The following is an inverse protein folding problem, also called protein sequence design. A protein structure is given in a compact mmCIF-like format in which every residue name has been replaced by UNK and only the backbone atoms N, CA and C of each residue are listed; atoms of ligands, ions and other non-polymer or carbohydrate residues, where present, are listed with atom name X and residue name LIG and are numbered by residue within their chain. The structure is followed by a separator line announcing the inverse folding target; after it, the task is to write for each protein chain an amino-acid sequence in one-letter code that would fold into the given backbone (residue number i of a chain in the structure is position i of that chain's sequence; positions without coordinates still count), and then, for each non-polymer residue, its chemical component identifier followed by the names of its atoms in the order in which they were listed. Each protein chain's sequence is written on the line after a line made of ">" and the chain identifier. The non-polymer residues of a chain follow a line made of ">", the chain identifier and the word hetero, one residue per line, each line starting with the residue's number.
data_IF_311227137498
#
_entry.id   IF_311227137498
#
_cell.length_a   1.000
_cell.length_b   1.000
_cell.length_c   1.000
_cell.angle_alpha   90.00
_cell.angle_beta   90.00
_cell.angle_gamma   90.00
#
_symmetry.space_group_name_H-M   'P 1'
#
loop_
_entity.id
_entity.type
_entity.pdbx_description
1 polymer ?
#
# COMPACT_ATOMS: atom_id res chain seq x y z
N UNK A 1 -12.34 -14.72 30.32
CA UNK A 1 -12.31 -14.99 28.83
C UNK A 1 -11.78 -16.61 28.03
N UNK A 2 -12.75 -18.10 28.24
CA UNK A 2 -11.86 -18.56 27.49
C UNK A 2 -10.82 -18.15 26.36
N UNK A 3 -9.69 -19.27 26.55
CA UNK A 3 -8.85 -19.37 25.63
C UNK A 3 -9.17 -19.65 24.02
N UNK A 4 -9.27 -18.85 22.90
CA UNK A 4 -9.51 -19.70 21.67
C UNK A 4 -8.18 -20.28 21.60
N UNK A 5 -8.63 -22.13 21.48
CA UNK A 5 -7.62 -22.82 21.22
C UNK A 5 -7.63 -22.60 19.38
N UNK A 6 -7.38 -21.67 18.88
CA UNK A 6 -7.54 -21.88 17.36
C UNK A 6 -5.95 -22.16 16.76
N UNK A 7 -6.02 -23.48 15.98
CA UNK A 7 -4.60 -23.98 15.76
C UNK A 7 -4.52 -23.68 13.93
N UNK A 8 -3.50 -23.29 13.94
CA UNK A 8 -2.90 -22.52 12.23
C UNK A 8 -1.87 -23.72 11.88
N UNK A 9 -2.09 -23.87 10.96
CA UNK A 9 -0.96 -24.40 9.99
C UNK A 9 0.62 -23.07 9.63
N UNK A 10 0.02 -22.28 9.49
CA UNK A 10 0.57 -21.20 9.50
C UNK A 10 0.24 -19.99 10.26
N UNK A 11 1.14 -18.82 11.03
CA UNK A 11 0.86 -17.81 11.83
C UNK A 11 1.62 -16.87 11.40
N UNK A 12 1.36 -15.51 10.88
CA UNK A 12 2.12 -14.17 10.43
C UNK A 12 2.25 -13.59 10.94
N UNK A 13 3.06 -12.89 11.36
CA UNK A 13 3.19 -11.73 12.40
C UNK A 13 3.73 -10.54 11.60
N UNK A 14 2.56 -9.52 11.75
CA UNK A 14 2.79 -8.36 10.16
C UNK A 14 2.14 -8.79 9.12
N UNK A 15 1.79 -7.12 8.75
CA UNK A 15 0.95 -7.60 7.00
C UNK A 15 1.89 -6.41 6.05
N UNK A 16 2.95 -6.24 5.97
CA UNK A 16 3.75 -5.99 5.28
C UNK A 16 3.88 -6.98 4.31
N UNK A 17 4.25 -6.49 3.04
CA UNK A 17 4.05 -7.32 1.75
C UNK A 17 4.52 -8.99 1.51
N UNK A 18 5.76 -9.44 2.25
CA UNK A 18 6.30 -10.37 2.55
C UNK A 18 5.27 -11.29 3.26
N UNK A 19 4.47 -10.71 4.32
CA UNK A 19 3.50 -11.29 5.44
C UNK A 19 2.30 -11.91 4.48
N UNK A 20 1.88 -10.76 3.89
CA UNK A 20 0.71 -10.60 3.11
C UNK A 20 0.79 -12.06 1.53
N UNK A 21 2.00 -11.68 1.23
CA UNK A 21 2.25 -12.80 0.24
C UNK A 21 2.52 -14.56 0.78
N UNK A 22 2.98 -14.65 1.54
CA UNK A 22 3.46 -15.89 2.65
C UNK A 22 1.56 -16.27 2.84
N UNK A 23 0.91 -15.30 3.46
CA UNK A 23 -0.48 -15.50 4.13
C UNK A 23 -1.22 -16.20 2.80
N UNK A 24 -1.98 -15.10 1.66
CA UNK A 24 -1.92 -15.86 0.90
C UNK A 24 -1.51 -17.05 -0.26
N UNK A 25 -0.60 -17.70 -0.10
CA UNK A 25 0.02 -18.16 -0.73
C UNK A 25 -0.61 -19.79 0.34
N UNK A 26 -0.32 -19.94 1.61
CA UNK A 26 -0.70 -20.88 1.94
C UNK A 26 -1.68 -21.22 2.22
N UNK A 27 -2.68 -19.79 2.21
CA UNK A 27 -4.13 -20.26 1.92
C UNK A 27 -4.60 -21.01 0.60
N UNK A 28 -4.25 -20.28 -0.51
CA UNK A 28 -4.24 -20.68 -1.47
C UNK A 28 -3.94 -22.45 -1.55
N UNK A 29 -3.12 -22.72 -0.74
CA UNK A 29 -2.64 -24.08 -0.33
C UNK A 29 -3.72 -25.62 0.85
N UNK A 30 -4.79 -24.25 0.76
CA UNK A 30 -5.22 -24.96 1.68
C UNK A 30 -5.11 -25.11 3.26
N UNK A 31 -4.19 -24.72 3.69
CA UNK A 31 -3.80 -24.32 4.96
C UNK A 31 -4.58 -22.95 5.51
N UNK A 32 -4.62 -23.47 6.90
CA UNK A 32 -5.43 -22.43 7.67
C UNK A 32 -3.99 -21.67 8.21
N UNK A 33 -4.62 -20.55 7.73
CA UNK A 33 -3.52 -19.28 8.01
C UNK A 33 -3.96 -18.64 9.10
N UNK A 34 -3.26 -17.86 9.93
CA UNK A 34 -3.47 -16.50 10.94
C UNK A 34 -2.62 -15.67 10.21
N UNK A 35 -3.11 -14.37 11.02
CA UNK A 35 -2.02 -13.07 10.48
C UNK A 35 -2.74 -12.06 11.52
N UNK A 36 -1.88 -11.71 12.18
CA UNK A 36 -1.62 -10.66 13.25
C UNK A 36 -1.04 -8.85 12.85
N UNK A 37 -1.51 -8.42 12.81
CA UNK A 37 -1.14 -6.47 12.65
C UNK A 37 -1.05 -6.10 13.54
N UNK A 38 0.18 -5.26 14.49
CA UNK A 38 0.11 -4.13 15.47
C UNK A 38 -0.30 -3.13 15.32
N UNK A 39 -0.74 -2.37 13.89
CA UNK A 39 -0.85 -1.22 13.74
C UNK A 39 -2.49 -1.35 12.95
N UNK A 40 -2.88 -0.21 13.54
CA UNK A 40 -4.69 -0.05 12.77
C UNK A 40 -4.84 -0.15 11.74
N UNK A 41 -3.97 -0.29 10.69
CA UNK A 41 -3.65 -0.33 9.11
C UNK A 41 -2.99 -1.48 8.26
N UNK A 42 -3.50 -1.87 7.78
CA UNK A 42 -2.80 -3.47 7.02
C UNK A 42 -1.34 -2.57 5.85
N UNK A 43 -0.61 -3.31 5.62
CA UNK A 43 -0.08 -3.33 4.70
C UNK A 43 1.91 -2.62 4.48
N UNK A 44 2.17 -2.44 5.94
CA UNK A 44 3.19 -2.03 6.68
C UNK A 44 4.26 -0.94 6.08
N UNK A 45 5.03 -0.87 6.38
CA UNK A 45 6.06 0.92 5.93
C UNK A 45 5.62 0.58 4.67
N UNK A 46 5.50 -0.23 3.42
CA UNK A 46 5.68 -0.45 1.90
C UNK A 46 4.21 0.25 1.16
N UNK A 47 3.42 0.35 2.19
CA UNK A 47 1.88 1.16 1.95
C UNK A 47 1.82 2.30 2.48
N UNK A 48 2.24 1.98 3.62
CA UNK A 48 1.65 3.51 4.48
C UNK A 48 3.19 4.63 4.90
N UNK A 49 4.29 4.36 4.76
CA UNK A 49 5.33 5.44 4.89
C UNK A 49 6.30 5.34 3.94
N UNK A 50 6.45 4.53 2.78
CA UNK A 50 7.28 3.91 2.45
C UNK A 50 7.66 3.80 0.72
N UNK A 51 7.75 2.91 0.64
CA UNK A 51 7.92 2.78 -0.80
C UNK A 51 7.18 3.37 -1.94
N UNK A 52 5.69 3.14 -1.92
CA UNK A 52 4.48 3.42 -2.22
C UNK A 52 4.58 5.05 -2.07
N UNK A 53 3.98 5.57 -1.17
CA UNK A 53 4.10 6.98 -0.93
C UNK A 53 5.31 7.52 -1.28
N UNK A 54 6.31 7.22 -1.16
CA UNK A 54 7.59 7.80 -2.10
C UNK A 54 7.77 8.12 -3.48
N UNK A 55 7.43 6.90 -4.16
CA UNK A 55 7.10 6.85 -5.10
C UNK A 55 6.00 7.86 -5.94
N UNK A 56 4.90 7.73 -5.55
CA UNK A 56 3.78 8.70 -5.79
C UNK A 56 4.35 9.86 -5.65
N UNK A 57 5.10 10.13 -4.90
CA UNK A 57 4.95 11.72 -3.98
C UNK A 57 6.19 12.29 -5.32
N UNK A 58 7.02 11.20 -5.83
CA UNK A 58 8.31 11.64 -6.45
C UNK A 58 7.09 11.82 -8.09
N UNK A 59 6.83 11.17 -8.40
CA UNK A 59 5.55 11.38 -9.62
C UNK A 59 4.54 12.58 -9.58
N UNK A 60 4.64 12.99 -8.35
CA UNK A 60 3.26 13.89 -8.30
C UNK A 60 4.26 15.13 -8.56
N UNK A 61 5.47 15.19 -8.18
CA UNK A 61 6.78 16.67 -8.58
C UNK A 61 6.60 16.85 -10.33
N UNK A 62 6.65 15.60 -10.44
CA UNK A 62 7.89 15.50 -11.53
C UNK A 62 6.29 15.89 -12.60
N UNK A 63 5.21 14.94 -12.38
CA UNK A 63 3.80 16.21 -13.11
C UNK A 63 3.72 17.08 -13.02
N UNK A 64 3.70 17.85 -12.07
CA UNK A 64 3.45 19.13 -11.70
C UNK A 64 4.22 20.30 -12.10
N UNK A 65 5.47 19.50 -11.79
CA UNK A 65 6.54 20.70 -12.41
C UNK A 65 6.65 20.89 -13.66
N UNK A 66 6.31 19.83 -14.29
CA UNK A 66 6.40 19.53 -16.24
C UNK A 66 7.63 19.64 -16.63
N UNK A 67 8.54 18.91 -15.37
CA UNK A 67 9.83 18.61 -15.65
C UNK A 67 9.96 17.56 -16.32
N UNK A 68 9.61 16.44 -17.09
CA UNK A 68 9.26 15.30 -18.10
C UNK A 68 8.97 15.68 -19.61
N UNK A 69 8.20 16.89 -19.35
CA UNK A 69 7.88 17.46 -20.68
C UNK A 69 8.65 18.79 -21.26
N UNK A 70 9.51 19.17 -20.44
CA UNK A 70 10.81 20.31 -20.44
C UNK A 70 11.75 19.71 -21.59
N UNK A 71 11.63 18.68 -21.62
CA UNK A 71 12.76 17.88 -22.90
C UNK A 71 12.64 17.94 -23.87
N UNK A 72 10.80 18.02 -24.23
CA UNK A 72 10.22 17.87 -25.30
C UNK A 72 9.72 18.91 -25.98
N UNK A 73 9.17 19.73 -25.20
CA UNK A 73 8.07 20.70 -25.44
C UNK A 73 8.86 22.22 -24.69
N UNK A 74 10.13 22.16 -24.34
CA UNK A 74 10.90 23.85 -23.78
C UNK A 74 10.55 23.39 -22.99
N UNK A 75 10.63 24.83 -22.02
CA UNK A 75 10.80 25.22 -20.50
C UNK A 75 9.32 25.99 -20.33
N UNK A 76 8.63 26.30 -21.02
CA UNK A 76 6.94 27.03 -21.08
C UNK A 76 6.04 25.72 -20.96
N UNK A 77 6.23 24.56 -20.65
CA UNK A 77 5.17 23.19 -20.43
C UNK A 77 5.07 23.38 -18.48
N UNK A 78 4.94 24.11 -18.06
CA UNK A 78 4.62 24.03 -16.75
C UNK A 78 3.42 23.96 -16.49
N UNK A 79 2.96 23.07 -15.68
CA UNK A 79 1.62 22.03 -15.83
C UNK A 79 1.12 23.25 -14.58
N UNK A 80 1.57 24.00 -13.75
CA UNK A 80 1.39 25.05 -12.55
C UNK A 80 2.48 25.48 -12.32
N UNK A 81 1.61 26.80 -12.20
CA UNK A 81 2.56 27.98 -11.78
C UNK A 81 3.26 27.65 -10.25
N UNK A 82 2.17 27.64 -9.75
CA UNK A 82 2.02 27.35 -7.90
C UNK A 82 2.03 26.32 -7.57
N UNK A 83 2.50 25.56 -6.79
CA UNK A 83 2.60 24.26 -6.57
C UNK A 83 2.61 24.05 -5.04
N UNK A 84 1.72 23.73 -4.35
CA UNK A 84 1.63 23.60 -2.86
C UNK A 84 1.85 22.20 -2.08
N UNK A 85 2.25 22.33 -0.89
CA UNK A 85 2.57 20.73 -0.33
C UNK A 85 1.25 19.47 -0.45
N UNK A 86 0.26 20.45 -0.34
CA UNK A 86 -1.71 19.88 -0.45
C UNK A 86 -1.36 18.72 -1.71
N UNK A 87 -1.28 19.64 -2.33
CA UNK A 87 -1.14 18.97 -4.28
C UNK A 87 -0.27 17.56 -4.25
N UNK A 88 0.71 17.83 -3.64
CA UNK A 88 1.76 16.66 -3.27
C UNK A 88 1.09 15.31 -2.95
N UNK A 89 0.72 16.34 -1.91
CA UNK A 89 0.07 14.84 -0.51
C UNK A 89 -1.03 14.31 -1.61
N UNK A 90 -2.11 15.16 -1.92
CA UNK A 90 -3.48 14.49 -2.80
C UNK A 90 -3.17 13.10 -3.02
N UNK A 91 -2.48 13.01 -3.66
CA UNK A 91 -2.47 11.79 -4.58
C UNK A 91 -1.45 10.90 -4.16
N UNK A 92 -0.59 11.01 -2.92
CA UNK A 92 -0.42 10.10 -2.18
C UNK A 92 -1.49 9.50 -1.13
N UNK A 93 -1.99 10.25 -0.74
CA UNK A 93 -3.02 9.73 0.21
C UNK A 93 -4.27 8.86 -0.35
N UNK A 94 -4.48 9.04 -1.24
CA UNK A 94 -5.51 8.77 -2.48
C UNK A 94 -4.59 7.19 -2.66
N UNK A 95 -3.64 7.14 -2.86
CA UNK A 95 -3.04 5.86 -3.46
C UNK A 95 -3.06 4.90 -2.52
N UNK A 96 -2.53 5.37 -1.02
CA UNK A 96 -2.21 4.90 0.71
C UNK A 96 -3.54 4.43 0.57
N UNK A 97 -4.85 4.95 0.67
CA UNK A 97 -6.11 4.58 1.19
C UNK A 97 -6.40 3.29 -0.13
N UNK A 98 -6.46 3.52 -1.28
CA UNK A 98 -6.36 2.09 -2.10
C UNK A 98 -6.22 1.27 -1.86
N UNK A 99 -4.64 1.16 -1.63
CA UNK A 99 -3.68 0.06 -1.45
C UNK A 99 -3.97 -0.41 0.00
N UNK A 100 -4.44 -0.04 1.32
CA UNK A 100 -5.22 -0.27 2.35
C UNK A 100 -6.31 -0.88 1.87
N UNK A 101 -7.23 -0.69 1.46
CA UNK A 101 -8.50 -1.41 1.01
C UNK A 101 -8.15 -2.63 -0.23
N UNK A 102 -7.56 -2.64 -1.20
CA UNK A 102 -7.58 -3.50 -1.62
C UNK A 102 -6.47 -4.65 -0.57
N UNK A 103 -5.62 -4.75 0.09
CA UNK A 103 -4.75 -5.37 0.95
C UNK A 103 -5.79 -5.82 1.65
N UNK A 104 -6.61 -5.12 2.73
CA UNK A 104 -7.51 -5.89 3.21
C UNK A 104 -8.77 -6.51 2.60
N UNK A 105 -9.21 -6.35 1.40
CA UNK A 105 -9.87 -7.43 0.77
C UNK A 105 -9.50 -8.16 0.74
N UNK A 106 -7.72 -8.72 0.15
CA UNK A 106 -7.46 -9.67 -0.32
C UNK A 106 -6.98 -10.23 0.80
N UNK A 107 -7.07 -9.98 2.49
CA UNK A 107 -6.85 -10.71 3.20
C UNK A 107 -7.91 -11.52 3.94
N UNK A 108 -9.23 -10.84 3.49
CA UNK A 108 -10.70 -11.21 4.27
C UNK A 108 -10.82 -12.06 2.67
N UNK A 109 -10.94 -12.38 1.42
CA UNK A 109 -11.41 -12.96 0.36
C UNK A 109 -10.63 -14.57 0.65
N UNK A 110 -9.45 -14.36 0.95
CA UNK A 110 -8.33 -15.40 1.15
C UNK A 110 -9.13 -16.49 2.55
N UNK A 111 -9.23 -15.53 3.72
CA UNK A 111 -9.96 -16.22 5.12
C UNK A 111 -11.42 -16.98 4.83
N UNK A 112 -12.05 -16.95 3.63
CA UNK A 112 -13.32 -16.96 3.53
C UNK A 112 -13.31 -18.15 2.52
N UNK A 113 -12.36 -19.14 1.91
CA UNK A 113 -12.84 -20.77 1.06
C UNK A 113 -11.80 -21.44 2.26
#
# INVERSE_FOLDING_TARGET
>A
MAPIDQRFDLFVIGTGPAGQRAAVQAAKLGKRVGICERREVVGGVCINTGTIPSKTFREAVLYLTGFQMRGLYGASSAIKERITMEDLLFRCEHVIKREIDLSATRCVATASR
#
